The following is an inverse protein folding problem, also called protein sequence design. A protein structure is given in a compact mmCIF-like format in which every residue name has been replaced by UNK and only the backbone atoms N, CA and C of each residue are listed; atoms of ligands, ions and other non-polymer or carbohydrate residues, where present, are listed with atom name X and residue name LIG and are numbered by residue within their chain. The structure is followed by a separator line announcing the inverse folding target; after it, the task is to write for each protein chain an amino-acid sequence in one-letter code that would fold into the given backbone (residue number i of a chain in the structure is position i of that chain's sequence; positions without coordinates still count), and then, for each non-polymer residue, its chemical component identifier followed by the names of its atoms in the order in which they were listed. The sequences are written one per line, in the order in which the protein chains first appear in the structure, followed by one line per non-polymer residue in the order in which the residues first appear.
data_IF_964431110413
#
_entry.id   IF_964431110413
#
_cell.length_a   1.000
_cell.length_b   1.000
_cell.length_c   1.000
_cell.angle_alpha   90.00
_cell.angle_beta   90.00
_cell.angle_gamma   90.00
#
_symmetry.space_group_name_H-M   'P 1'
#
loop_
_entity.id
_entity.type
_entity.pdbx_description
1 polymer ?
#
# COMPACT_ATOMS: atom_id res chain seq x y z
N UNK A 1 3.92 41.76 16.01
CA UNK A 1 3.51 40.44 15.40
C UNK A 1 3.97 39.49 17.09
N UNK A 2 2.43 38.96 17.41
CA UNK A 2 2.77 38.63 18.56
C UNK A 2 3.60 37.27 18.56
N UNK A 3 4.59 37.08 19.28
CA UNK A 3 5.49 35.26 19.37
C UNK A 3 4.36 34.54 20.05
N UNK A 4 3.68 34.48 20.95
CA UNK A 4 2.97 33.90 21.23
C UNK A 4 2.04 32.91 20.60
N UNK A 5 1.46 34.41 19.68
CA UNK A 5 0.71 33.63 18.43
C UNK A 5 0.88 32.66 17.74
N UNK A 6 2.28 33.05 17.09
CA UNK A 6 3.16 32.21 15.83
C UNK A 6 3.31 31.05 16.64
N UNK A 7 3.70 30.89 17.98
CA UNK A 7 4.36 29.49 18.43
C UNK A 7 3.01 28.55 18.61
N UNK A 8 1.75 29.43 18.82
CA UNK A 8 0.38 28.68 19.37
C UNK A 8 -0.17 27.80 18.02
N UNK A 9 0.53 28.48 16.79
CA UNK A 9 0.11 28.45 15.07
C UNK A 9 0.85 27.07 15.03
N UNK A 10 1.96 27.51 15.01
CA UNK A 10 3.09 26.13 14.65
C UNK A 10 2.75 25.19 15.63
N UNK A 11 2.57 24.92 16.55
CA UNK A 11 1.80 23.82 17.30
C UNK A 11 0.83 23.16 16.71
N UNK A 12 -0.27 24.08 16.43
CA UNK A 12 -1.49 23.54 15.99
C UNK A 12 -0.94 22.64 14.55
N UNK A 13 -0.57 23.30 13.75
CA UNK A 13 0.01 22.84 12.35
C UNK A 13 1.12 21.54 12.11
N UNK A 14 1.86 21.24 13.52
CA UNK A 14 2.68 20.03 14.21
C UNK A 14 1.62 18.90 13.92
N UNK A 15 0.72 19.55 15.26
CA UNK A 15 -0.20 18.31 15.52
C UNK A 15 -1.01 17.80 14.45
N UNK A 16 -1.68 18.63 13.63
CA UNK A 16 -2.30 18.73 12.27
C UNK A 16 -1.33 17.14 11.59
N UNK A 17 -0.19 17.80 11.50
CA UNK A 17 1.27 16.78 10.37
C UNK A 17 1.04 15.47 11.07
N UNK A 18 1.18 15.72 12.26
CA UNK A 18 1.26 13.94 13.01
C UNK A 18 -0.34 13.43 12.89
N UNK A 19 -1.17 13.89 12.97
CA UNK A 19 -2.31 13.06 12.85
C UNK A 19 -2.71 12.51 11.51
N UNK A 20 -1.90 13.50 10.52
CA UNK A 20 -2.02 12.84 8.72
C UNK A 20 -1.24 11.71 9.34
N UNK A 21 0.16 11.54 9.80
CA UNK A 21 0.62 10.16 9.39
C UNK A 21 0.29 9.18 10.56
N UNK A 22 0.17 9.63 11.79
CA UNK A 22 -0.93 8.41 11.94
C UNK A 22 -2.16 8.16 11.46
N UNK A 23 -2.90 8.44 10.57
CA UNK A 23 -3.93 8.24 10.09
C UNK A 23 -3.32 7.45 8.70
N UNK A 24 -2.23 7.68 7.81
CA UNK A 24 -1.98 6.58 7.23
C UNK A 24 -1.03 5.30 7.53
N UNK A 25 -0.87 5.30 8.73
CA UNK A 25 -0.60 4.21 9.68
C UNK A 25 -1.13 3.25 9.64
N UNK A 26 -2.25 3.70 10.52
CA UNK A 26 -3.20 2.77 10.90
C UNK A 26 -3.95 2.42 9.06
N UNK A 27 -4.21 3.24 8.66
CA UNK A 27 -4.93 2.68 7.11
C UNK A 27 -4.08 1.74 6.29
N UNK A 28 -2.58 2.21 6.35
CA UNK A 28 -1.57 0.43 6.27
C UNK A 28 -1.76 -0.63 6.69
N UNK A 29 -1.40 -0.55 7.76
CA UNK A 29 -1.69 -1.69 8.92
C UNK A 29 -2.70 -2.34 8.66
N UNK A 30 -4.05 -1.75 8.70
CA UNK A 30 -5.19 -2.47 8.34
C UNK A 30 -5.33 -3.17 7.03
N UNK A 31 -4.79 -2.56 6.04
CA UNK A 31 -4.81 -2.96 4.62
C UNK A 31 -4.01 -4.21 4.85
N UNK A 32 -2.86 -4.09 5.34
CA UNK A 32 -1.74 -5.39 5.03
C UNK A 32 -3.46 -6.74 6.02
N UNK A 33 -3.54 -5.84 7.33
CA UNK A 33 -3.93 -7.29 7.56
C UNK A 33 -4.85 -7.93 6.86
N UNK A 34 -5.87 -6.98 6.48
CA UNK A 34 -7.03 -7.34 5.40
C UNK A 34 -6.63 -8.54 4.31
N UNK A 35 -5.09 -7.55 3.73
CA UNK A 35 -4.93 -8.50 2.50
C UNK A 35 -4.29 -9.96 3.04
N UNK A 36 -3.49 -9.65 3.97
CA UNK A 36 -3.19 -11.35 4.39
C UNK A 36 -4.60 -12.09 5.10
N UNK A 37 -5.59 -12.08 5.20
CA UNK A 37 -6.64 -12.61 5.20
C UNK A 37 -7.42 -12.73 4.76
N UNK A 38 -7.35 -12.40 3.56
CA UNK A 38 -8.93 -12.46 2.48
C UNK A 38 -8.17 -12.62 1.06
N UNK A 39 -6.67 -12.69 0.49
CA UNK A 39 -6.06 -13.44 -0.67
C UNK A 39 -5.45 -14.57 -0.28
N UNK A 40 -5.52 -15.03 -1.43
CA UNK A 40 -4.34 -16.05 -1.57
C UNK A 40 -2.99 -15.76 -1.54
N UNK A 41 -2.87 -15.07 -2.74
CA UNK A 41 -1.28 -14.20 -3.38
C UNK A 41 -1.72 -13.14 -4.03
N UNK A 42 -0.56 -12.45 -4.16
CA UNK A 42 -1.00 -10.70 -4.87
C UNK A 42 0.49 -11.04 -5.62
N UNK A 43 -0.62 -10.26 -6.80
CA UNK A 43 0.82 -9.75 -7.95
C UNK A 43 0.98 -8.64 -8.44
N UNK A 44 2.54 -8.69 -8.74
CA UNK A 44 3.14 -7.28 -8.86
C UNK A 44 3.99 -7.13 -9.82
N UNK A 45 4.80 -5.94 -10.19
CA UNK A 45 5.37 -5.57 -11.67
C UNK A 45 6.46 -6.69 -11.37
N UNK A 46 7.45 -6.23 -9.92
CA UNK A 46 8.74 -6.24 -10.00
C UNK A 46 9.10 -6.90 -8.56
N UNK A 47 10.62 -7.22 -8.80
CA UNK A 47 10.87 -7.38 -7.44
C UNK A 47 11.00 -6.72 -5.99
N UNK A 48 11.24 -5.32 -6.66
CA UNK A 48 11.30 -4.12 -5.60
C UNK A 48 9.93 -3.85 -5.10
N UNK A 49 8.83 -4.89 -5.63
CA UNK A 49 7.34 -3.93 -4.87
C UNK A 49 7.15 -5.36 -3.93
N UNK A 50 7.68 -6.69 -4.54
CA UNK A 50 7.42 -7.50 -3.38
C UNK A 50 8.46 -7.32 -2.04
N UNK A 51 9.46 -6.59 -2.21
CA UNK A 51 10.32 -6.56 -1.26
C UNK A 51 9.65 -5.28 -0.49
N UNK A 52 9.27 -4.51 -0.78
CA UNK A 52 8.23 -3.57 -0.16
C UNK A 52 7.27 -4.01 0.43
N UNK A 53 6.00 -4.82 -0.38
CA UNK A 53 5.03 -5.74 0.38
C UNK A 53 5.86 -6.12 1.38
N UNK A 54 6.73 -7.00 1.16
CA UNK A 54 7.38 -8.16 2.41
C UNK A 54 7.10 -6.93 3.53
N UNK A 55 8.39 -6.24 3.88
CA UNK A 55 8.64 -5.29 4.45
C UNK A 55 7.60 -4.37 5.23
N UNK A 56 6.00 -4.47 4.51
CA UNK A 56 5.23 -4.04 5.19
C UNK A 56 4.58 -4.88 5.85
N UNK A 57 4.93 -5.99 5.23
CA UNK A 57 4.18 -7.22 6.73
C UNK A 57 3.14 -8.09 6.05
N UNK A 58 2.96 -7.99 4.76
CA UNK A 58 2.19 -9.11 3.86
C UNK A 58 3.20 -10.61 4.35
N UNK A 59 2.48 -11.44 4.15
CA UNK A 59 2.94 -13.08 4.81
C UNK A 59 2.35 -13.44 3.77
N UNK A 60 1.34 -13.42 2.29
CA UNK A 60 0.99 -14.10 1.64
C UNK A 60 1.96 -14.18 0.44
N UNK A 61 1.45 -15.51 -0.24
CA UNK A 61 2.43 -15.46 -1.62
C UNK A 61 2.50 -14.41 -2.44
N UNK A 62 3.27 -14.01 -2.76
CA UNK A 62 3.81 -12.49 -3.61
C UNK A 62 4.24 -13.19 -5.15
N UNK A 63 3.64 -13.02 -6.10
CA UNK A 63 4.37 -13.10 -7.62
C UNK A 63 4.28 -12.18 -8.55
N UNK A 64 5.67 -12.08 -8.75
CA UNK A 64 6.07 -10.77 -9.82
C UNK A 64 5.20 -11.13 -11.31
N UNK A 65 5.22 -10.27 -12.29
CA UNK A 65 4.29 -10.47 -13.37
C UNK A 65 4.49 -11.51 -14.31
N UNK A 66 6.08 -11.25 -14.70
CA UNK A 66 6.57 -12.66 -15.27
C UNK A 66 6.87 -13.72 -15.15
N UNK A 67 6.75 -14.36 -13.63
CA UNK A 67 6.09 -15.64 -12.78
C UNK A 67 4.88 -16.29 -13.04
N UNK A 68 4.02 -15.32 -13.30
CA UNK A 68 2.65 -15.59 -13.26
C UNK A 68 2.43 -17.20 -14.18
N UNK A 69 2.66 -16.94 -15.46
CA UNK A 69 2.54 -17.77 -16.16
C UNK A 69 3.15 -19.47 -15.77
N UNK A 70 3.81 -19.46 -14.59
CA UNK A 70 4.25 -20.33 -14.47
C UNK A 70 3.55 -20.93 -12.94
N UNK A 71 2.84 -20.13 -12.77
CA UNK A 71 1.85 -20.18 -11.41
C UNK A 71 0.53 -21.22 -11.52
N UNK A 72 0.23 -22.13 -10.57
CA UNK A 72 -1.56 -22.47 -10.57
C UNK A 72 -2.05 -21.58 -9.84
N UNK A 73 -3.25 -20.85 -10.85
CA UNK A 73 -4.12 -19.37 -10.23
C UNK A 73 -5.29 -20.31 -9.88
N UNK A 74 -6.04 -21.32 -10.48
CA UNK A 74 -6.99 -21.77 -10.57
C UNK A 74 -7.49 -21.30 -8.97
N UNK A 75 -8.91 -21.07 -8.67
CA UNK A 75 -9.43 -20.85 -7.70
C UNK A 75 -8.85 -20.06 -6.40
N UNK A 76 -8.08 -19.51 -6.45
CA UNK A 76 -6.83 -18.76 -5.90
C UNK A 76 -7.73 -16.99 -5.87
N UNK A 77 -7.69 -16.46 -4.63
CA UNK A 77 -8.06 -15.06 -4.60
C UNK A 77 -6.81 -14.53 -4.60
N UNK A 78 -6.63 -13.25 -5.63
CA UNK A 78 -5.82 -13.06 -6.13
C UNK A 78 -5.88 -11.24 -6.20
N UNK A 79 -5.36 -10.68 -5.27
CA UNK A 79 -5.09 -8.71 -5.17
C UNK A 79 -3.61 -9.06 -6.53
N UNK A 80 -3.60 -7.85 -7.70
CA UNK A 80 -3.23 -6.99 -8.39
C UNK A 80 -2.36 -5.39 -7.82
N UNK A 81 -1.47 -5.90 -7.39
CA UNK A 81 -0.76 -4.66 -7.20
C UNK A 81 0.14 -3.58 -7.92
N UNK A 82 -0.42 -3.55 -9.08
CA UNK A 82 0.85 -2.79 -10.13
C UNK A 82 0.60 -1.33 -9.82
N UNK A 83 2.01 -0.28 -10.09
CA UNK A 83 1.63 0.79 -9.84
C UNK A 83 0.64 1.84 -10.11
N UNK A 84 0.36 2.96 -9.61
CA UNK A 84 -1.16 3.97 -9.72
C UNK A 84 -0.77 4.73 -11.21
N UNK A 85 0.05 4.49 -11.68
CA UNK A 85 0.18 5.65 -13.25
C UNK A 85 -0.80 4.78 -14.02
N UNK A 86 -0.74 5.42 -15.55
CA UNK A 86 -1.29 4.86 -16.34
C UNK A 86 -0.81 3.42 -17.39
N UNK A 87 1.01 3.67 -16.97
CA UNK A 87 1.59 1.66 -17.43
C UNK A 87 0.73 0.89 -16.46
N UNK A 88 0.91 1.14 -15.20
CA UNK A 88 0.36 0.21 -14.29
C UNK A 88 -1.27 -0.16 -14.05
N UNK A 89 -1.96 0.90 -14.61
CA UNK A 89 -3.50 0.55 -15.05
C UNK A 89 -3.42 -0.13 -16.28
N UNK A 90 -2.82 -0.45 -17.10
CA UNK A 90 -2.43 -1.00 -18.53
C UNK A 90 -2.00 -2.55 -18.21
N UNK A 91 -1.47 -2.50 -17.26
CA UNK A 91 -0.74 -3.42 -16.87
C UNK A 91 -2.08 -4.24 -15.55
N UNK A 92 -2.21 -3.60 -14.97
CA UNK A 92 -3.83 -4.08 -14.00
C UNK A 92 -4.63 -5.19 -14.94
N UNK A 93 -4.77 -4.24 -15.89
CA UNK A 93 -5.90 -5.02 -16.71
C UNK A 93 -5.72 -6.12 -17.23
N UNK A 94 -4.67 -6.03 -18.09
CA UNK A 94 -3.56 -7.28 -18.64
C UNK A 94 -3.34 -8.81 -17.59
N UNK A 95 -2.77 -8.03 -16.82
CA UNK A 95 -2.70 -9.32 -15.65
C UNK A 95 -3.99 -9.70 -15.07
N UNK A 96 -5.12 -8.91 -14.92
CA UNK A 96 -6.24 -9.39 -14.43
C UNK A 96 -6.92 -10.01 -15.22
N UNK A 97 -6.67 -10.07 -16.58
CA UNK A 97 -7.48 -10.75 -17.35
C UNK A 97 -6.86 -12.14 -17.45
N UNK A 98 -5.13 -12.44 -17.45
CA UNK A 98 -4.39 -13.63 -17.42
C UNK A 98 -5.30 -14.13 -16.63
N UNK A 99 -5.55 -13.87 -14.71
CA UNK A 99 -5.86 -14.51 -13.97
C UNK A 99 -6.94 -14.78 -14.41
N UNK A 100 -7.95 -14.22 -14.79
CA UNK A 100 -9.35 -14.70 -15.00
C UNK A 100 -9.57 -15.44 -15.96
N UNK A 101 -8.71 -15.99 -16.64
CA UNK A 101 -8.62 -17.10 -18.01
C UNK A 101 -8.26 -17.93 -17.44
N UNK A 102 -6.83 -17.99 -16.48
CA UNK A 102 -6.42 -19.09 -15.81
C UNK A 102 -7.20 -19.62 -14.55
N UNK A 103 -8.59 -19.11 -14.26
CA UNK A 103 -9.29 -19.97 -13.46
C UNK A 103 -8.80 -19.09 -11.92
N UNK A 104 -8.32 -18.12 -12.01
CA UNK A 104 -8.34 -16.91 -10.56
C UNK A 104 -9.07 -16.07 -10.38
N UNK A 105 -9.66 -15.87 -9.23
CA UNK A 105 -10.80 -14.34 -8.98
C UNK A 105 -9.40 -13.51 -8.54
N UNK A 106 -9.56 -12.30 -9.13
CA UNK A 106 -9.24 -11.03 -8.70
C UNK A 106 -10.29 -10.04 -8.42
N UNK A 107 -9.21 -9.62 -7.02
CA UNK A 107 -9.95 -9.22 -5.95
C UNK A 107 -9.38 -7.16 -5.96
N UNK A 108 -9.98 -6.66 -7.29
CA UNK A 108 -9.96 -4.84 -7.14
C UNK A 108 -9.66 -4.31 -5.95
N UNK A 109 -10.58 -4.50 -4.87
CA UNK A 109 -11.08 -3.61 -4.22
C UNK A 109 -9.89 -3.64 -3.52
N UNK A 110 -8.57 -4.43 -3.34
CA UNK A 110 -7.23 -4.02 -2.55
C UNK A 110 -6.50 -2.98 -3.25
N UNK A 111 -6.59 -2.70 -4.29
CA UNK A 111 -5.34 -2.17 -5.16
C UNK A 111 -5.99 -0.43 -5.24
N UNK A 112 -7.56 -0.76 -5.03
CA UNK A 112 -8.54 0.84 -4.78
C UNK A 112 -7.93 1.24 -3.65
N UNK A 113 -8.10 0.40 -2.49
CA UNK A 113 -7.58 0.96 -1.30
C UNK A 113 -6.25 1.21 -1.44
N UNK A 114 -5.33 0.77 -1.82
CA UNK A 114 -3.76 0.95 -2.29
C UNK A 114 -3.81 2.63 -2.73
N UNK A 115 -4.73 2.42 -4.00
CA UNK A 115 -4.65 3.45 -4.77
C UNK A 115 -5.44 4.91 -3.37
N UNK A 116 -6.17 4.89 -2.75
CA UNK A 116 -6.82 5.36 -1.85
C UNK A 116 -5.79 6.75 -1.26
N UNK A 117 -5.08 5.64 -0.61
CA UNK A 117 -3.64 5.42 0.37
C UNK A 117 -2.57 6.86 -0.10
N UNK A 118 -2.01 6.49 -1.48
CA UNK A 118 -1.46 6.52 -2.61
C UNK A 118 -1.87 8.24 -2.86
N UNK A 119 -3.03 8.17 -3.28
CA UNK A 119 -3.48 9.73 -3.82
C UNK A 119 -2.96 11.00 -3.07
N UNK A 120 -3.62 10.41 -1.36
CA UNK A 120 -3.13 10.95 -0.23
C UNK A 120 -1.96 11.63 -0.08
N UNK A 121 -0.81 10.92 -0.77
CA UNK A 121 0.87 11.49 -0.63
C UNK A 121 1.26 11.54 -1.63
N UNK A 122 0.37 11.67 -2.49
CA UNK A 122 1.01 12.18 -4.12
C UNK A 122 2.33 10.74 -4.41
N UNK A 123 1.78 9.34 -3.78
CA UNK A 123 2.60 7.90 -4.36
C UNK A 123 1.90 7.86 -5.63
N UNK A 124 2.79 7.02 -6.85
CA UNK A 124 2.20 6.57 -7.86
C UNK A 124 2.59 5.19 -8.25
N UNK A 125 3.88 4.85 -7.54
CA UNK A 125 4.56 3.10 -7.51
C UNK A 125 4.61 2.87 -6.11
N UNK A 126 4.18 1.17 -5.74
CA UNK A 126 4.02 0.71 -4.48
C UNK A 126 5.46 0.68 -4.16
N UNK A 127 6.50 0.41 -4.97
CA UNK A 127 8.09 0.93 -4.19
C UNK A 127 7.95 2.14 -3.13
N UNK A 128 7.19 2.94 -3.75
CA UNK A 128 7.65 4.25 -2.47
C UNK A 128 6.35 4.64 -1.42
N UNK A 129 5.92 3.27 -1.25
CA UNK A 129 4.67 3.02 -0.01
C UNK A 129 5.32 2.68 1.14
N UNK A 130 6.58 1.95 1.51
CA UNK A 130 7.34 1.94 1.82
C UNK A 130 7.96 2.65 2.58
N UNK A 131 8.61 3.93 1.91
CA UNK A 131 9.00 4.87 2.89
C UNK A 131 7.83 5.75 3.28
N UNK A 132 6.83 5.83 2.80
CA UNK A 132 5.30 6.48 3.65
C UNK A 132 5.14 5.84 4.84
N UNK A 133 5.27 4.11 4.85
CA UNK A 133 5.68 3.46 5.99
C UNK A 133 6.31 3.71 6.94
N UNK A 134 7.48 4.00 6.86
CA UNK A 134 8.77 4.04 7.47
C UNK A 134 8.50 5.18 8.23
N UNK A 135 8.23 6.34 7.20
CA UNK A 135 8.02 7.83 8.22
C UNK A 135 7.09 8.26 8.72
N UNK A 136 5.84 7.33 8.26
CA UNK A 136 4.31 7.24 9.71
C UNK A 136 4.69 6.79 10.89
N UNK A 137 5.80 5.37 10.45
CA UNK A 137 6.23 4.66 11.84
C UNK A 137 6.86 5.68 12.91
N UNK A 138 7.85 6.66 12.16
CA UNK A 138 8.94 6.91 13.14
C UNK A 138 8.02 8.64 13.75
N UNK A 139 7.24 9.36 13.22
CA UNK A 139 5.92 9.84 13.66
C UNK A 139 5.10 9.31 14.96
N UNK A 140 4.69 8.38 14.77
CA UNK A 140 4.53 7.52 15.68
C UNK A 140 4.47 7.13 17.02
N UNK A 141 6.08 6.53 16.76
CA UNK A 141 6.83 6.05 17.57
C UNK A 141 7.72 7.47 18.53
N UNK A 142 8.17 8.54 17.68
CA UNK A 142 8.28 9.54 18.28
C UNK A 142 7.53 10.65 19.08
N UNK A 143 6.64 10.42 18.87
CA UNK A 143 5.81 11.52 19.11
C UNK A 143 5.14 11.01 20.69
N UNK A 144 5.68 9.92 21.49
CA UNK A 144 5.31 9.56 22.85
C UNK A 144 3.55 9.17 22.85
N UNK A 145 3.22 8.53 21.25
CA UNK A 145 1.96 8.13 21.69
C UNK A 145 1.62 6.67 22.27
N UNK A 146 2.96 5.95 22.69
CA UNK A 146 3.26 4.78 23.55
C UNK A 146 3.83 4.17 24.54
N UNK A 147 3.49 5.56 25.40
CA UNK A 147 4.20 5.97 26.63
C UNK A 147 2.48 5.12 27.38
#
# INVERSE_FOLDING_TARGET
MDVKRIKRWQAFRIRGERQRYINVYEEMVKLTDKLNKSVDAIVVEGRRDLITLRRMGISKEIITAHEIKHRDLRGKRIAVLTDFDSHGEKLNKEISKFIESAGGKVKQVYREMFCGIALKRGIRQIESMRKTLRESELMVFNSGCWK
#
